data_IF_199422134657
#
_entry.id   IF_199422134657
#
_cell.length_a   1.000
_cell.length_b   1.000
_cell.length_c   1.000
_cell.angle_alpha   90.00
_cell.angle_beta   90.00
_cell.angle_gamma   90.00
#
_symmetry.space_group_name_H-M   'P 1'
#
loop_
_entity.id
_entity.type
_entity.pdbx_description
1 polymer ?
#
# COMPACT_ATOMS: atom_id res chain seq x y z
N UNK A 1 22.16 -7.34 10.29
CA UNK A 1 20.97 -7.45 10.01
C UNK A 1 19.99 -6.94 8.88
N UNK A 2 19.03 -7.54 8.03
CA UNK A 2 18.71 -7.58 7.01
C UNK A 2 17.71 -6.75 7.43
N UNK A 3 17.50 -6.03 5.74
CA UNK A 3 16.19 -5.29 5.67
C UNK A 3 15.19 -5.37 4.49
N UNK A 4 13.86 -4.95 4.59
CA UNK A 4 12.88 -5.01 3.79
C UNK A 4 12.14 -4.34 3.43
N UNK A 5 11.83 -3.67 1.59
CA UNK A 5 10.70 -2.99 1.59
C UNK A 5 9.46 -3.48 1.58
N UNK A 6 8.29 -2.42 2.23
CA UNK A 6 7.40 -3.15 1.96
C UNK A 6 6.42 -1.66 1.13
N UNK A 7 5.99 -2.17 -0.15
CA UNK A 7 5.21 -1.06 -0.88
C UNK A 7 3.65 -1.59 -0.75
N UNK A 8 3.00 -0.31 -0.93
CA UNK A 8 0.98 -0.76 -0.82
C UNK A 8 0.89 0.26 -1.67
N UNK A 9 0.27 -0.41 -2.83
CA UNK A 9 -0.39 -0.16 -3.93
C UNK A 9 -2.00 0.46 -3.41
N UNK A 10 -2.29 1.29 -3.44
CA UNK A 10 -3.82 2.08 -3.24
C UNK A 10 -4.61 2.71 -3.81
N UNK A 11 -5.55 2.16 -4.21
CA UNK A 11 -6.65 2.83 -5.25
C UNK A 11 -7.14 4.42 -4.84
N UNK A 12 -7.36 4.94 -5.72
CA UNK A 12 -7.43 6.06 -6.33
C UNK A 12 -9.44 6.58 -5.86
N UNK A 13 -10.04 5.56 -5.97
CA UNK A 13 -11.32 5.59 -5.88
C UNK A 13 -12.00 4.06 -5.50
N UNK A 14 -12.86 4.50 -4.80
CA UNK A 14 -13.68 3.18 -4.51
C UNK A 14 -14.11 2.11 -5.63
N UNK A 15 -14.82 1.33 -5.74
CA UNK A 15 -15.35 0.38 -6.77
C UNK A 15 -16.59 1.11 -7.29
N UNK A 16 -17.05 1.84 -6.43
CA UNK A 16 -18.38 2.92 -6.96
C UNK A 16 -17.97 3.99 -8.23
N UNK A 17 -16.65 3.94 -8.02
CA UNK A 17 -16.18 5.17 -8.95
C UNK A 17 -16.06 6.72 -8.02
N UNK A 18 -16.08 6.83 -6.62
CA UNK A 18 -15.98 7.70 -6.15
C UNK A 18 -14.89 7.84 -5.43
N UNK A 19 -14.39 8.77 -5.41
CA UNK A 19 -13.00 9.43 -5.01
C UNK A 19 -12.54 9.00 -3.39
N UNK A 20 -11.39 8.28 -3.19
CA UNK A 20 -11.08 7.81 -2.30
C UNK A 20 -10.54 9.42 -0.86
N UNK A 21 -11.30 9.80 -0.17
CA UNK A 21 -10.86 10.94 0.54
C UNK A 21 -9.60 10.89 0.69
N UNK A 22 -8.10 12.41 0.65
CA UNK A 22 -7.16 12.30 0.33
C UNK A 22 -6.80 12.29 2.30
N UNK A 23 -7.32 12.42 3.32
CA UNK A 23 -7.64 11.96 4.35
C UNK A 23 -7.01 10.57 4.35
N UNK A 24 -7.64 9.59 3.64
CA UNK A 24 -7.63 8.22 4.05
C UNK A 24 -5.64 7.57 3.51
N UNK A 25 -5.45 8.38 2.91
CA UNK A 25 -3.70 8.15 2.61
C UNK A 25 -3.31 8.72 3.39
N UNK A 26 -3.40 9.94 4.36
CA UNK A 26 -2.35 10.68 5.12
C UNK A 26 -2.81 9.83 6.21
N UNK A 27 -3.69 9.19 6.90
CA UNK A 27 -4.36 8.04 8.35
C UNK A 27 -3.07 7.20 7.58
N UNK A 28 -3.16 6.33 6.48
CA UNK A 28 -2.49 5.62 6.23
C UNK A 28 -0.51 5.43 6.26
N UNK A 29 -0.14 6.90 5.64
CA UNK A 29 1.19 6.79 6.42
C UNK A 29 1.38 7.74 7.87
N UNK A 30 0.60 8.16 8.31
CA UNK A 30 0.92 8.44 9.66
C UNK A 30 0.97 7.14 10.78
N UNK A 31 0.49 6.14 10.39
CA UNK A 31 -0.01 4.41 10.70
C UNK A 31 1.68 4.32 10.56
N UNK A 32 2.59 4.73 9.40
CA UNK A 32 3.77 3.90 9.33
C UNK A 32 4.67 4.62 9.98
N UNK A 33 4.89 5.69 9.68
CA UNK A 33 5.73 7.10 10.69
C UNK A 33 5.05 6.98 12.26
N UNK A 34 4.31 6.22 12.73
CA UNK A 34 4.37 6.20 13.82
C UNK A 34 5.04 4.78 14.98
N UNK A 35 4.63 3.94 13.80
CA UNK A 35 5.44 2.64 13.82
C UNK A 35 6.73 2.47 13.45
N UNK A 36 7.29 3.25 12.17
CA UNK A 36 9.01 3.31 11.78
C UNK A 36 9.61 4.43 11.50
N UNK A 37 8.97 5.35 12.29
CA UNK A 37 10.01 6.79 11.85
C UNK A 37 9.65 7.30 10.81
N UNK A 38 9.02 6.60 9.63
CA UNK A 38 9.30 7.25 8.36
C UNK A 38 8.22 6.39 7.75
N UNK A 39 8.14 7.43 6.13
CA UNK A 39 7.83 6.55 5.45
C UNK A 39 7.60 7.09 4.08
N UNK A 40 7.72 6.69 2.62
CA UNK A 40 7.34 7.11 1.24
C UNK A 40 5.99 7.66 0.63
N UNK A 41 5.60 8.68 0.71
CA UNK A 41 4.19 8.46 -0.22
C UNK A 41 4.37 9.00 -1.23
N UNK A 42 4.30 8.54 -2.46
CA UNK A 42 4.30 9.01 -4.18
C UNK A 42 2.76 9.37 -4.18
N UNK A 43 2.33 10.50 -4.50
CA UNK A 43 0.75 10.91 -4.39
C UNK A 43 0.20 11.11 -5.93
N UNK A 44 1.49 10.84 -6.72
CA UNK A 44 1.08 10.77 -8.38
C UNK A 44 0.22 9.90 -8.80
N UNK A 45 -0.52 9.95 -9.37
CA UNK A 45 -1.30 8.73 -9.63
C UNK A 45 -0.84 7.77 -11.03
N UNK A 46 -0.58 6.34 -10.76
CA UNK A 46 -0.13 5.73 -12.05
C UNK A 46 -1.30 4.72 -12.32
N UNK A 47 -1.00 4.16 -13.67
CA UNK A 47 -2.21 3.41 -14.04
C UNK A 47 -2.04 1.88 -13.64
N UNK A 48 -2.89 0.80 -13.32
CA UNK A 48 -2.89 -1.08 -13.49
C UNK A 48 -3.44 -0.93 -14.18
N UNK A 49 -3.11 -1.42 -15.33
CA UNK A 49 -3.66 -2.05 -16.37
C UNK A 49 -3.59 -3.61 -16.12
N UNK A 50 -5.23 -4.54 -16.34
CA UNK A 50 -5.21 -5.83 -16.42
C UNK A 50 -6.59 -6.41 -17.22
N UNK A 51 -6.03 -7.59 -17.53
CA UNK A 51 -7.40 -7.90 -18.28
C UNK A 51 -7.78 -9.22 -17.58
N UNK A 52 -9.20 -9.26 -17.75
CA UNK A 52 -9.82 -10.27 -16.91
C UNK A 52 -11.23 -10.49 -17.76
N UNK A 53 -10.90 -12.31 -18.49
CA UNK A 53 -12.35 -12.47 -19.39
C UNK A 53 -11.85 -12.37 -20.49
N UNK A 54 -11.53 -11.57 -21.08
CA UNK A 54 -11.14 -11.05 -22.26
C UNK A 54 -11.21 -9.44 -22.23
N UNK A 55 -11.67 -8.81 -21.24
CA UNK A 55 -11.62 -7.66 -20.86
C UNK A 55 -10.41 -6.99 -20.43
N UNK A 56 -10.36 -5.70 -20.89
CA UNK A 56 -9.16 -4.90 -19.76
C UNK A 56 -9.32 -4.04 -19.59
N UNK A 57 -8.85 -3.89 -18.13
CA UNK A 57 -9.55 -3.02 -17.16
C UNK A 57 -8.33 -2.02 -16.20
N UNK A 58 -8.42 -0.87 -16.36
CA UNK A 58 -7.60 0.40 -15.95
C UNK A 58 -8.02 0.62 -14.46
N UNK A 59 -6.86 0.99 -13.43
CA UNK A 59 -7.43 1.69 -12.42
C UNK A 59 -5.89 2.62 -11.52
N UNK A 60 -6.32 3.55 -11.32
CA UNK A 60 -5.30 4.67 -10.53
C UNK A 60 -5.25 4.49 -9.49
N UNK A 61 -4.01 4.03 -8.92
CA UNK A 61 -3.19 4.04 -7.78
C UNK A 61 -2.21 5.15 -7.38
N UNK A 62 -2.29 5.37 -6.07
CA UNK A 62 -1.12 5.77 -5.51
C UNK A 62 -0.17 4.67 -4.87
N UNK A 63 1.36 5.32 -5.08
CA UNK A 63 2.01 4.41 -3.57
C UNK A 63 2.43 4.70 -2.59
N UNK A 64 2.85 4.07 -1.46
CA UNK A 64 3.62 4.12 -0.01
C UNK A 64 4.48 2.66 0.02
N UNK A 65 5.91 3.33 0.80
CA UNK A 65 6.88 2.18 0.87
C UNK A 65 7.39 2.68 2.39
N UNK A 66 7.65 1.86 2.71
CA UNK A 66 8.70 1.47 3.94
C UNK A 66 10.06 0.79 4.25
N UNK A 67 11.54 1.45 4.31
CA UNK A 67 12.04 -0.24 4.43
C UNK A 67 12.40 -0.33 6.02
N UNK A 68 12.42 -1.35 6.42
CA UNK A 68 12.07 -1.72 7.89
C UNK A 68 13.16 -3.25 7.89
N UNK A 69 13.73 -3.25 9.22
CA UNK A 69 14.11 -4.58 9.77
C UNK A 69 13.23 -5.79 9.21
N UNK A 70 14.02 -6.73 8.72
CA UNK A 70 13.19 -8.07 8.20
C UNK A 70 12.95 -8.81 9.13
N UNK A 71 12.14 -8.96 9.68
CA UNK A 71 11.69 -9.65 11.21
C UNK A 71 10.33 -9.83 11.12
N UNK A 72 9.58 -11.24 11.74
CA UNK A 72 8.94 -11.17 11.89
C UNK A 72 7.68 -10.52 12.58
N UNK A 73 8.14 -9.82 13.56
CA UNK A 73 7.19 -8.92 14.12
C UNK A 73 6.89 -8.28 13.16
N UNK A 74 7.47 -7.13 12.47
CA UNK A 74 7.07 -6.19 11.63
C UNK A 74 6.16 -7.07 10.03
N UNK A 75 6.76 -7.87 9.49
CA UNK A 75 5.98 -8.95 9.08
C UNK A 75 4.60 -9.19 9.80
N UNK A 76 4.25 -9.34 10.84
CA UNK A 76 2.73 -9.54 11.46
C UNK A 76 2.20 -8.28 11.26
N UNK A 77 3.07 -7.09 11.50
CA UNK A 77 2.07 -5.77 11.50
C UNK A 77 1.70 -5.15 10.29
N UNK A 78 2.45 -5.68 8.87
CA UNK A 78 2.02 -5.54 7.96
C UNK A 78 0.68 -6.50 7.27
N UNK A 79 0.53 -7.90 7.74
CA UNK A 79 -0.39 -8.71 7.66
C UNK A 79 -1.37 -7.96 8.05
N UNK A 80 -1.51 -7.55 9.29
CA UNK A 80 -2.61 -6.58 10.29
C UNK A 80 -2.85 -5.62 8.93
N UNK A 81 -1.84 -4.27 9.02
CA UNK A 81 -2.36 -3.22 8.07
C UNK A 81 -3.19 -3.73 6.77
N UNK A 82 -2.92 -4.71 6.34
CA UNK A 82 -3.83 -5.31 4.75
C UNK A 82 -4.99 -5.26 5.04
N UNK A 83 -4.93 -6.02 6.35
CA UNK A 83 -6.68 -6.23 6.71
C UNK A 83 -7.17 -4.84 6.88
N UNK A 84 -6.51 -3.60 7.73
CA UNK A 84 -7.09 -2.80 7.79
C UNK A 84 -7.57 -1.69 6.25
N UNK A 85 -6.41 -2.08 5.72
CA UNK A 85 -6.45 -1.34 4.37
C UNK A 85 -7.41 -1.41 3.14
N UNK A 86 -8.00 -3.26 3.35
CA UNK A 86 -8.77 -3.65 2.83
C UNK A 86 -10.16 -3.19 3.59
N UNK A 87 -10.29 -3.07 4.63
CA UNK A 87 -11.56 -2.16 4.94
C UNK A 87 -11.82 -0.87 4.60
N UNK A 88 -10.95 -0.07 5.01
CA UNK A 88 -10.42 1.41 4.51
C UNK A 88 -11.17 1.74 3.43
N UNK A 89 -10.20 1.37 2.45
CA UNK A 89 -10.43 1.70 1.24
C UNK A 89 -11.64 0.61 0.38
N UNK A 90 -12.71 -0.34 0.70
CA UNK A 90 -13.30 -1.00 0.45
C UNK A 90 -13.07 -1.90 -0.47
N UNK A 91 -11.86 -2.85 -0.61
CA UNK A 91 -10.94 -3.49 -1.74
C UNK A 91 -11.02 -5.08 -0.91
N UNK A 92 -11.62 -5.99 -2.18
CA UNK A 92 -11.50 -7.25 -1.64
C UNK A 92 -10.06 -7.59 -1.41
N UNK A 93 -9.29 -7.08 -2.09
CA UNK A 93 -7.63 -7.11 -2.05
C UNK A 93 -6.78 -5.97 -1.99
N UNK A 94 -5.73 -5.54 -1.48
CA UNK A 94 -4.93 -4.87 -1.41
C UNK A 94 -3.54 -5.05 -1.97
N UNK A 95 -3.01 -4.28 -2.92
CA UNK A 95 -1.77 -5.08 -3.50
C UNK A 95 -0.32 -4.36 -2.48
N UNK A 96 0.19 -5.30 -1.73
CA UNK A 96 0.81 -5.07 -0.46
C UNK A 96 2.35 -6.03 -1.17
N UNK A 97 3.07 -5.92 -1.38
CA UNK A 97 4.16 -6.42 -1.63
C UNK A 97 5.65 -6.12 -0.83
N UNK A 98 6.53 -7.18 -0.77
CA UNK A 98 7.77 -6.59 -0.10
C UNK A 98 9.28 -7.86 -0.63
N UNK A 99 10.09 -6.89 -0.91
CA UNK A 99 11.37 -7.82 -1.15
C UNK A 99 12.57 -7.08 0.27
N UNK A 100 13.79 -8.55 0.37
CA UNK A 100 14.77 -8.03 0.53
C UNK A 100 15.27 -6.77 -0.52
N UNK A 101 15.84 -5.78 0.82
CA UNK A 101 16.84 -4.70 0.36
C UNK A 101 18.37 -4.87 0.91
N UNK A 102 19.33 -4.12 0.37
CA UNK A 102 20.39 -3.71 0.97
C UNK A 102 20.78 -2.32 0.99
N UNK A 103 20.96 -1.71 2.61
CA UNK A 103 20.81 -0.58 2.39
C UNK A 103 22.36 -0.34 2.83
N UNK A 104 23.17 1.01 2.04
CA UNK A 104 24.74 1.17 2.19
C UNK A 104 24.50 2.41 2.81
#
# INVERSE_FOLDING_TARGET
>A
MSFRRYEIILPTRYNDGTPVPNAEFWETAKALVAEFGATSYLPEPFQGIWIHQGQTYAKQNVRLFVDVEDTPENAAFFRQLKTMLKQRFRQIDIWLVSYEIRID
#
